data_IF_981084988724
#
_entry.id   IF_981084988724
#
_cell.length_a   1.000
_cell.length_b   1.000
_cell.length_c   1.000
_cell.angle_alpha   90.00
_cell.angle_beta   90.00
_cell.angle_gamma   90.00
#
_symmetry.space_group_name_H-M   'P 1'
#
loop_
_entity.id
_entity.type
_entity.pdbx_description
1 polymer ?
#
# COMPACT_ATOMS: atom_id res chain seq x y z
N UNK A 1 49.80 14.80 10.44
CA UNK A 1 49.11 13.72 9.46
C UNK A 1 47.85 13.69 9.70
N UNK A 2 47.54 14.08 11.05
CA UNK A 2 46.32 13.50 11.83
C UNK A 2 44.63 14.56 11.03
N UNK A 3 45.65 15.69 10.46
CA UNK A 3 44.29 16.99 9.75
C UNK A 3 43.77 16.17 8.63
N UNK A 4 43.94 15.73 7.68
CA UNK A 4 43.56 14.83 6.92
C UNK A 4 42.68 13.48 6.55
N UNK A 5 43.20 12.94 7.89
CA UNK A 5 41.88 11.80 8.16
C UNK A 5 40.44 11.83 9.07
N UNK A 6 40.94 13.19 9.54
CA UNK A 6 39.26 13.81 9.94
C UNK A 6 38.62 14.11 9.39
N UNK A 7 38.89 14.60 8.21
CA UNK A 7 38.09 15.22 6.50
C UNK A 7 37.26 14.27 6.24
N UNK A 8 38.46 12.69 5.90
CA UNK A 8 37.75 11.33 5.46
C UNK A 8 36.85 11.19 5.99
N UNK A 9 36.75 10.37 7.69
CA UNK A 9 35.95 10.48 8.13
C UNK A 9 34.83 10.93 8.38
N UNK A 10 34.50 12.36 8.66
CA UNK A 10 33.79 13.11 8.19
C UNK A 10 32.83 12.97 7.38
N UNK A 11 33.46 12.78 5.83
CA UNK A 11 32.40 12.49 4.49
C UNK A 11 32.31 11.34 4.57
N UNK A 12 33.19 10.31 4.99
CA UNK A 12 32.25 8.62 5.09
C UNK A 12 30.99 8.50 6.35
N UNK A 13 30.97 9.24 7.09
CA UNK A 13 30.22 9.85 7.90
C UNK A 13 28.78 10.27 7.71
N UNK A 14 29.22 10.90 6.61
CA UNK A 14 27.62 11.75 6.51
C UNK A 14 26.89 11.02 5.14
N UNK A 15 27.65 10.25 4.23
CA UNK A 15 27.23 9.42 3.79
C UNK A 15 26.34 8.18 4.00
N UNK A 16 27.06 7.81 4.99
CA UNK A 16 26.44 6.59 5.64
C UNK A 16 24.97 7.17 6.30
N UNK A 17 24.78 8.59 6.88
CA UNK A 17 23.32 9.24 7.35
C UNK A 17 22.30 9.46 6.32
N UNK A 18 22.84 9.64 5.36
CA UNK A 18 22.18 9.96 4.30
C UNK A 18 21.37 8.57 3.53
N UNK A 19 22.01 7.50 3.48
CA UNK A 19 21.38 6.70 3.05
C UNK A 19 20.65 5.59 4.07
N UNK A 20 20.65 5.96 4.88
CA UNK A 20 19.42 5.72 6.66
C UNK A 20 18.41 6.14 6.06
N UNK A 21 18.06 7.41 5.55
CA UNK A 21 16.92 8.54 5.31
C UNK A 21 16.15 7.56 4.20
N UNK A 22 16.70 7.10 3.13
CA UNK A 22 16.11 6.62 2.04
C UNK A 22 15.27 5.27 2.30
N UNK A 23 15.94 4.83 2.81
CA UNK A 23 14.99 3.02 3.36
C UNK A 23 14.12 3.48 4.36
N UNK A 24 14.15 4.75 4.54
CA UNK A 24 12.81 5.16 5.90
C UNK A 24 11.23 5.30 4.96
N UNK A 25 11.31 5.53 3.45
CA UNK A 25 10.60 6.18 2.84
C UNK A 25 10.18 5.09 2.14
N UNK A 26 10.36 4.03 1.94
CA UNK A 26 9.97 3.00 1.04
C UNK A 26 9.36 1.92 2.15
N UNK A 27 9.27 1.69 3.56
CA UNK A 27 8.83 0.63 4.21
C UNK A 27 7.31 0.95 4.63
N UNK A 28 6.72 0.35 3.86
CA UNK A 28 5.07 0.29 4.13
C UNK A 28 4.52 0.22 5.81
N UNK A 29 5.54 -0.86 6.36
CA UNK A 29 5.24 -0.81 8.20
C UNK A 29 5.64 0.36 8.32
N UNK A 30 6.45 1.20 8.00
CA UNK A 30 6.83 2.76 9.11
C UNK A 30 5.38 3.58 8.38
N UNK A 31 4.41 3.36 7.41
CA UNK A 31 3.36 4.46 6.95
C UNK A 31 2.21 3.34 7.37
N UNK A 32 1.65 2.52 7.45
CA UNK A 32 0.84 1.96 7.37
C UNK A 32 0.94 0.89 9.11
N UNK A 33 -0.67 1.04 9.68
CA UNK A 33 -0.74 0.08 10.83
C UNK A 33 -1.08 -1.32 10.45
N UNK A 34 0.04 -2.44 10.21
CA UNK A 34 -0.31 -3.81 9.42
C UNK A 34 -1.43 -4.36 10.93
N UNK A 35 -1.40 -3.98 11.57
CA UNK A 35 -2.41 -4.95 12.73
C UNK A 35 -3.45 -4.21 13.00
N UNK A 36 -3.78 -3.33 11.83
CA UNK A 36 -5.26 -2.60 12.00
C UNK A 36 -6.00 -2.97 10.69
N UNK A 37 -6.91 -3.35 10.48
CA UNK A 37 -7.52 -2.93 9.03
C UNK A 37 -9.48 -2.50 9.47
N UNK A 38 -9.61 -2.05 8.88
CA UNK A 38 -10.51 -1.04 8.25
C UNK A 38 -11.58 -1.44 6.99
N UNK A 39 -12.89 -1.25 6.61
CA UNK A 39 -13.36 -1.54 5.45
C UNK A 39 -13.84 -0.03 5.12
N UNK A 40 -13.30 0.59 4.03
CA UNK A 40 -13.70 1.68 3.34
C UNK A 40 -14.93 1.42 2.13
N UNK A 41 -15.69 2.01 2.41
CA UNK A 41 -16.95 2.09 1.07
C UNK A 41 -16.91 3.39 0.43
N UNK A 42 -16.81 3.46 -0.55
CA UNK A 42 -16.97 4.16 -1.73
C UNK A 42 -17.04 3.78 -2.96
N UNK A 43 -17.48 5.23 -3.86
CA UNK A 43 -17.47 5.17 -5.32
C UNK A 43 -16.02 5.21 -6.01
N UNK A 44 -15.58 4.02 -6.90
CA UNK A 44 -14.31 4.63 -6.98
C UNK A 44 -14.01 5.71 -7.89
N UNK A 45 -13.43 6.80 -7.79
CA UNK A 45 -13.12 7.93 -8.55
C UNK A 45 -12.04 7.63 -9.45
N UNK A 46 -10.87 7.13 -9.22
CA UNK A 46 -9.82 6.86 -10.07
C UNK A 46 -8.98 5.63 -9.72
N UNK A 47 -8.15 4.77 -10.71
CA UNK A 47 -7.43 3.67 -10.37
C UNK A 47 -5.85 3.81 -11.21
N UNK A 48 -4.96 4.36 -10.52
CA UNK A 48 -3.56 4.51 -11.26
C UNK A 48 -2.80 3.53 -10.59
N UNK A 49 -2.55 2.77 -11.48
CA UNK A 49 -1.52 1.32 -11.49
C UNK A 49 -0.23 1.72 -12.26
N UNK A 50 0.84 2.12 -11.48
CA UNK A 50 2.10 3.00 -11.92
C UNK A 50 2.99 2.15 -10.72
N UNK A 51 4.13 2.73 -11.38
CA UNK A 51 5.58 2.52 -10.35
C UNK A 51 5.60 4.24 -9.90
N UNK A 52 6.27 4.02 -8.54
CA UNK A 52 6.75 3.25 -7.67
C UNK A 52 5.57 2.76 -6.46
N UNK A 53 4.11 3.52 -6.52
CA UNK A 53 3.42 2.62 -5.72
C UNK A 53 1.89 3.06 -6.75
N UNK A 54 0.85 1.97 -6.80
CA UNK A 54 -0.35 2.01 -7.17
C UNK A 54 -1.59 2.66 -6.63
N UNK A 55 -2.47 3.97 -6.79
CA UNK A 55 -2.75 4.20 -6.32
C UNK A 55 -4.83 3.78 -6.30
N UNK A 56 -5.57 3.94 -5.54
CA UNK A 56 -7.12 3.69 -5.76
C UNK A 56 -7.51 5.00 -5.23
N UNK A 57 -8.43 6.13 -5.49
CA UNK A 57 -8.43 7.31 -4.72
C UNK A 57 -10.67 6.61 -5.02
N UNK A 58 -11.15 6.71 -3.41
CA UNK A 58 -12.73 6.53 -3.04
C UNK A 58 -13.48 8.13 -3.55
N UNK A 59 -14.18 8.28 -3.69
CA UNK A 59 -15.33 9.16 -3.07
C UNK A 59 -16.14 8.18 -1.78
N UNK A 60 -16.07 8.74 -0.92
CA UNK A 60 -16.51 8.32 0.23
C UNK A 60 -17.44 9.08 1.04
N UNK A 61 -18.80 8.96 0.72
CA UNK A 61 -20.07 9.48 1.92
C UNK A 61 -19.99 10.01 3.04
N UNK A 62 -19.62 11.39 3.66
CA UNK A 62 -19.84 11.65 5.14
C UNK A 62 -20.57 11.18 5.89
N UNK A 63 -21.17 11.23 7.12
CA UNK A 63 -22.16 11.75 7.74
C UNK A 63 -22.40 13.42 8.40
N UNK A 64 -23.92 13.14 7.60
CA UNK A 64 -24.36 14.64 7.36
C UNK A 64 -24.03 15.21 5.96
N UNK A 65 -24.22 14.33 5.30
CA UNK A 65 -23.66 14.97 3.86
C UNK A 65 -22.87 15.63 3.09
N UNK A 66 -22.45 15.41 1.78
CA UNK A 66 -21.54 15.57 0.99
C UNK A 66 -20.03 13.97 1.14
N UNK A 67 -19.09 14.53 0.09
CA UNK A 67 -18.22 13.73 0.10
C UNK A 67 -16.82 14.09 0.90
N UNK A 68 -16.02 12.94 0.55
CA UNK A 68 -14.73 13.18 0.53
C UNK A 68 -13.98 12.11 0.45
N UNK A 69 -12.65 12.57 -0.02
CA UNK A 69 -11.78 11.39 -0.55
C UNK A 69 -10.83 10.59 0.56
N UNK A 70 -11.01 9.54 -0.10
CA UNK A 70 -9.91 8.38 0.56
C UNK A 70 -9.34 7.80 -0.47
N UNK A 71 -7.92 8.08 0.38
CA UNK A 71 -6.82 7.43 -1.14
C UNK A 71 -6.20 6.11 -0.58
N UNK A 72 -6.11 5.45 -1.30
CA UNK A 72 -5.29 3.66 -0.91
C UNK A 72 -4.16 3.19 -1.61
N UNK A 73 -3.03 3.67 -0.91
CA UNK A 73 -1.61 2.91 -1.17
C UNK A 73 -1.82 1.35 -2.28
N UNK A 74 -1.16 0.97 -3.41
CA UNK A 74 -1.53 -0.48 -3.27
C UNK A 74 0.17 -0.53 -4.14
N UNK A 75 0.65 -2.03 -4.33
CA UNK A 75 1.70 -2.43 -4.48
C UNK A 75 2.06 -1.29 -5.81
N UNK A 76 3.36 -1.54 -6.09
CA UNK A 76 3.81 -1.51 -7.08
C UNK A 76 3.58 -2.02 -8.47
N UNK A 77 3.14 -1.31 -9.90
CA UNK A 77 2.56 -2.41 -11.18
C UNK A 77 3.40 -3.37 -11.64
N UNK A 78 4.61 -3.27 -11.61
CA UNK A 78 5.51 -4.84 -11.37
C UNK A 78 5.15 -5.81 -10.86
N UNK A 79 4.72 -5.47 -9.55
CA UNK A 79 4.77 -6.59 -8.41
C UNK A 79 2.72 -6.90 -8.64
N UNK A 80 2.23 -6.01 -8.87
CA UNK A 80 1.21 -6.77 -9.07
C UNK A 80 0.96 -7.34 -10.73
N UNK A 81 1.30 -7.57 -11.44
CA UNK A 81 1.87 -8.11 -12.91
C UNK A 81 1.78 -9.14 -12.00
N UNK A 82 3.14 -9.33 -11.67
CA UNK A 82 3.61 -10.69 -11.29
C UNK A 82 3.43 -11.97 -10.52
N UNK A 83 2.38 -11.01 -9.67
CA UNK A 83 1.25 -11.83 -8.42
C UNK A 83 -0.44 -12.17 -9.38
N UNK A 84 -0.46 -11.18 -10.76
CA UNK A 84 -1.46 -11.63 -11.72
C UNK A 84 -2.67 -11.46 -10.59
N UNK A 85 -2.40 -10.09 -10.07
CA UNK A 85 -3.85 -9.69 -9.41
C UNK A 85 -4.47 -9.11 -10.62
N UNK A 86 -5.59 -9.53 -10.40
CA UNK A 86 -6.64 -8.53 -11.86
C UNK A 86 -7.26 -7.01 -11.62
N UNK A 87 -6.47 -7.01 -11.43
CA UNK A 87 -6.63 -4.97 -11.22
C UNK A 87 -7.73 -4.21 -12.13
N UNK A 88 -7.36 -4.99 -13.42
CA UNK A 88 -8.52 -4.85 -14.70
C UNK A 88 -9.92 -5.29 -14.24
N UNK A 89 -10.42 -5.60 -12.86
CA UNK A 89 -11.85 -5.50 -12.36
C UNK A 89 -12.70 -4.74 -11.37
N UNK A 90 -11.24 -3.52 -11.27
CA UNK A 90 -11.73 -2.37 -10.92
C UNK A 90 -12.18 -1.31 -11.58
N UNK A 91 -13.30 -0.87 -12.05
CA UNK A 91 -13.66 0.41 -13.11
C UNK A 91 -13.93 1.91 -12.18
N UNK A 92 -13.76 2.90 -12.95
CA UNK A 92 -14.01 3.78 -12.10
C UNK A 92 -15.99 4.15 -11.66
N UNK A 93 -16.02 4.70 -11.48
CA UNK A 93 -17.36 4.44 -10.66
C UNK A 93 -18.65 3.02 -10.55
N UNK A 94 -17.42 2.18 -9.73
CA UNK A 94 -17.86 0.77 -9.07
C UNK A 94 -17.80 1.62 -7.45
N UNK A 95 -19.13 1.17 -7.24
CA UNK A 95 -19.50 0.89 -5.25
C UNK A 95 -18.93 -0.32 -4.77
N UNK A 96 -17.33 -0.21 -4.55
CA UNK A 96 -16.66 -0.89 -3.57
C UNK A 96 -16.57 -1.06 -2.27
N UNK A 97 -16.05 -1.72 -1.31
CA UNK A 97 -15.58 -2.59 -0.25
C UNK A 97 -14.03 -2.17 -0.07
N UNK A 98 -13.33 -1.54 0.56
CA UNK A 98 -11.48 -2.00 0.25
C UNK A 98 -11.34 -2.06 1.85
N UNK A 99 -11.04 -3.16 2.33
CA UNK A 99 -10.25 -3.35 3.04
C UNK A 99 -8.77 -3.25 3.09
N UNK A 100 -8.34 -1.99 4.27
CA UNK A 100 -7.38 -1.32 4.37
C UNK A 100 -6.32 -1.28 5.60
N UNK A 101 -4.99 -1.11 5.49
CA UNK A 101 -4.04 -0.83 6.85
C UNK A 101 -4.74 0.77 6.77
N UNK A 102 -4.91 1.26 8.04
CA UNK A 102 -5.11 2.61 8.24
C UNK A 102 -4.00 3.22 8.01
N UNK A 103 -2.89 4.60 7.44
CA UNK A 103 -2.09 5.26 7.92
C UNK A 103 -1.42 5.61 9.51
N UNK A 104 -0.86 5.57 9.60
CA UNK A 104 -0.28 6.39 11.36
C UNK A 104 -0.42 7.67 10.93
N UNK A 105 -0.51 8.14 10.13
CA UNK A 105 -0.30 9.46 9.75
C UNK A 105 -1.41 10.64 9.56
N UNK A 106 -2.14 9.59 8.32
CA UNK A 106 -3.48 10.49 7.36
C UNK A 106 -4.64 10.00 7.91
N UNK A 107 -5.63 10.30 7.89
CA UNK A 107 -6.33 9.50 8.58
C UNK A 107 -7.60 9.31 7.18
N UNK A 108 -7.54 9.90 5.67
CA UNK A 108 -8.07 9.52 4.81
C UNK A 108 -6.69 8.43 3.75
N UNK A 109 -5.87 7.88 4.46
CA UNK A 109 -5.05 7.17 3.48
C UNK A 109 -5.27 5.68 4.05
N UNK A 110 -4.79 4.70 3.53
CA UNK A 110 -5.08 3.56 3.55
C UNK A 110 -3.75 2.78 3.07
N UNK A 111 -3.22 1.39 2.95
CA UNK A 111 -2.33 0.74 2.77
C UNK A 111 -3.49 -0.58 1.89
N UNK A 112 -3.95 -0.71 0.71
CA UNK A 112 -4.87 -1.95 0.11
C UNK A 112 -4.37 -3.33 0.75
N UNK A 113 -5.17 -4.24 0.88
CA UNK A 113 -5.70 -4.95 1.77
C UNK A 113 -6.25 -6.28 0.74
N UNK A 114 -7.32 -6.05 0.57
CA UNK A 114 -8.73 -6.81 -0.08
C UNK A 114 -9.85 -5.83 -0.58
N UNK A 115 -10.48 -5.99 -2.22
CA UNK A 115 -11.50 -5.11 -2.47
C UNK A 115 -12.22 -6.33 -2.53
N UNK A 116 -13.35 -5.84 -2.25
CA UNK A 116 -14.81 -6.05 -2.68
C UNK A 116 -15.63 -5.60 -3.69
N UNK A 117 -15.78 -6.55 -5.08
CA UNK A 117 -16.61 -5.64 -6.35
C UNK A 117 -17.81 -6.09 -5.97
N UNK A 118 -18.82 -5.10 -6.69
CA UNK A 118 -20.02 -5.04 -6.94
C UNK A 118 -21.09 -6.40 -7.56
N UNK A 119 -20.21 -7.22 -7.98
CA UNK A 119 -20.91 -8.68 -8.41
C UNK A 119 -19.91 -9.25 -6.69
N UNK A 120 -19.86 -9.13 -6.31
CA UNK A 120 -19.15 -10.02 -4.75
C UNK A 120 -17.76 -10.43 -4.97
N UNK A 121 -17.31 -10.29 -6.01
CA UNK A 121 -15.44 -10.68 -6.57
C UNK A 121 -14.84 -10.00 -5.22
N UNK A 122 -13.86 -11.25 -4.56
CA UNK A 122 -12.97 -10.53 -3.58
C UNK A 122 -11.78 -10.62 -4.57
N UNK A 123 -10.93 -9.32 -4.48
CA UNK A 123 -9.55 -9.22 -4.95
C UNK A 123 -8.78 -9.01 -3.66
N UNK A 124 -7.48 -9.82 -3.41
CA UNK A 124 -6.58 -9.86 -2.32
C UNK A 124 -5.16 -9.43 -2.88
N UNK A 125 -4.68 -8.77 -2.46
CA UNK A 125 -3.01 -8.64 -2.33
C UNK A 125 -2.21 -9.22 -0.92
N UNK A 126 -1.85 -10.55 -1.96
CA UNK A 126 -1.09 -11.60 -0.83
C UNK A 126 0.11 -11.12 -0.44
N UNK A 127 0.78 -10.12 -1.54
CA UNK A 127 2.23 -9.48 -1.18
C UNK A 127 2.64 -8.61 0.41
N UNK A 128 1.18 -8.25 0.81
CA UNK A 128 0.87 -7.63 2.33
C UNK A 128 0.19 -8.77 3.02
N UNK A 129 -0.61 -9.28 2.59
CA UNK A 129 -0.89 -10.98 3.39
C UNK A 129 0.27 -11.65 3.90
N UNK A 130 1.38 -11.51 3.30
CA UNK A 130 2.55 -12.03 3.91
C UNK A 130 3.72 -11.29 4.63
N UNK A 131 3.44 -10.06 4.53
CA UNK A 131 3.99 -9.37 5.52
C UNK A 131 3.50 -9.61 6.76
N UNK A 132 2.01 -9.17 6.99
CA UNK A 132 1.43 -9.04 7.93
C UNK A 132 1.58 -10.60 8.71
N UNK A 133 1.30 -11.61 8.24
CA UNK A 133 1.57 -12.94 8.65
C UNK A 133 2.60 -13.67 9.17
N UNK A 134 3.89 -13.19 8.84
CA UNK A 134 4.97 -13.93 9.21
C UNK A 134 4.89 -14.63 8.64
N UNK A 135 4.78 -15.16 7.15
CA UNK A 135 4.45 -16.25 6.32
C UNK A 135 5.89 -16.59 5.73
N UNK A 136 6.61 -17.46 6.27
CA UNK A 136 8.23 -18.03 5.69
C UNK A 136 7.64 -18.09 4.39
N UNK A 137 8.74 -17.88 3.27
CA UNK A 137 9.25 -18.21 1.83
C UNK A 137 8.78 -19.29 1.44
N UNK A 138 7.43 -19.50 0.53
CA UNK A 138 6.54 -20.54 -0.04
C UNK A 138 5.29 -20.73 0.44
N UNK A 139 4.79 -20.05 1.27
CA UNK A 139 3.28 -20.06 1.06
C UNK A 139 2.49 -19.15 0.55
N UNK A 140 2.12 -19.34 -1.06
CA UNK A 140 1.52 -18.16 -1.23
C UNK A 140 -0.45 -18.48 -1.11
N UNK A 141 -0.85 -17.39 -0.22
CA UNK A 141 -1.93 -17.76 0.37
C UNK A 141 -3.17 -17.01 -0.75
N UNK A 142 -2.75 -17.00 -1.82
CA UNK A 142 -3.20 -16.33 -3.19
C UNK A 142 -4.02 -17.55 -3.92
N UNK A 143 -3.78 -18.87 -3.55
CA UNK A 143 -4.37 -20.13 -4.22
C UNK A 143 -5.69 -20.57 -3.81
N UNK A 144 -6.13 -19.58 -2.60
CA UNK A 144 -7.54 -20.02 -1.79
C UNK A 144 -8.43 -19.16 -2.63
N UNK A 145 -8.87 -18.34 -3.37
CA UNK A 145 -9.22 -17.68 -3.98
C UNK A 145 -9.82 -17.45 -5.58
N UNK A 146 -9.34 -18.88 -5.88
CA UNK A 146 -10.15 -19.32 -7.72
C UNK A 146 -11.24 -20.73 -7.76
N UNK A 147 -11.68 -20.28 -6.02
CA UNK A 147 -13.36 -21.54 -5.91
C UNK A 147 -14.57 -20.51 -5.91
#
# INVERSE_FOLDING_TARGET
MYRKFAGVAMIAGCLFASSAYALAHHSVAANFDGTKAMDVVGKVKEVAIRNPHSQITLEVSKPGGGVTEFYIEWSDKNALLRRSVPVSKIHVGDMVTINVSPSRRLPNLGYFRSATLPDGTVLRDCGFAAFREGIAKGKTGCEESAR
#
